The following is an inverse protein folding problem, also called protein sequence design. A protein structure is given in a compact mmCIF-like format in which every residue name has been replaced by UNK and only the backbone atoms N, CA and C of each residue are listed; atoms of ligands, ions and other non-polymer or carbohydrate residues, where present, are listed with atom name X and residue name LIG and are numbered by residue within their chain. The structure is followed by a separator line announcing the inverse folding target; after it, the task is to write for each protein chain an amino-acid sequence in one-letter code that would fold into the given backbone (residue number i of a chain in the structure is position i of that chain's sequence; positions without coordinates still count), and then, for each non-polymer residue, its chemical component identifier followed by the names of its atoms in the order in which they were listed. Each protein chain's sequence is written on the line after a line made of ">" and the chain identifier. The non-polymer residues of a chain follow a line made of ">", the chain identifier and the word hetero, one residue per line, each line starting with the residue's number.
data_IF_279894466821
#
_entry.id   IF_279894466821
#
_cell.length_a   1.000
_cell.length_b   1.000
_cell.length_c   1.000
_cell.angle_alpha   90.00
_cell.angle_beta   90.00
_cell.angle_gamma   90.00
#
_symmetry.space_group_name_H-M   'P 1'
#
loop_
_entity.id
_entity.type
_entity.pdbx_description
1 polymer ?
#
# COMPACT_ATOMS: atom_id res chain seq x y z
N UNK A 1 50.90 -15.50 -32.00
CA UNK A 1 50.35 -14.32 -32.30
C UNK A 1 49.28 -14.29 -33.02
N UNK A 2 47.87 -14.78 -31.77
CA UNK A 2 46.74 -14.13 -32.27
C UNK A 2 45.94 -13.41 -30.78
N UNK A 3 45.85 -12.46 -30.36
CA UNK A 3 45.52 -11.59 -29.45
C UNK A 3 43.83 -11.49 -29.51
N UNK A 4 42.89 -12.51 -29.00
CA UNK A 4 41.86 -12.42 -28.81
C UNK A 4 41.43 -10.75 -28.54
N UNK A 5 41.10 -9.68 -28.86
CA UNK A 5 40.89 -8.46 -28.36
C UNK A 5 39.68 -8.65 -28.10
N UNK A 6 39.12 -7.94 -26.97
CA UNK A 6 37.28 -7.71 -26.27
C UNK A 6 36.91 -7.06 -26.77
N UNK A 7 35.87 -7.46 -27.22
CA UNK A 7 34.89 -6.71 -27.80
C UNK A 7 34.53 -5.25 -27.19
N UNK A 8 34.67 -4.24 -27.85
CA UNK A 8 34.07 -3.14 -27.64
C UNK A 8 33.16 -2.54 -27.10
N UNK A 9 32.13 -3.26 -27.05
CA UNK A 9 30.59 -2.95 -26.45
C UNK A 9 30.57 -3.23 -24.92
N UNK A 10 31.12 -4.46 -24.24
CA UNK A 10 31.18 -3.76 -22.53
C UNK A 10 31.23 -2.32 -21.73
N UNK A 11 32.06 -1.79 -22.82
CA UNK A 11 32.47 -0.65 -22.21
C UNK A 11 31.08 0.71 -22.49
N UNK A 12 30.18 0.35 -23.10
CA UNK A 12 28.94 1.36 -23.72
C UNK A 12 27.96 0.76 -22.51
N UNK A 13 27.67 -0.30 -22.42
CA UNK A 13 27.02 -0.71 -21.05
C UNK A 13 26.91 0.00 -19.82
N UNK A 14 28.63 0.21 -19.51
CA UNK A 14 28.87 0.33 -18.28
C UNK A 14 28.54 1.81 -18.59
N UNK A 15 29.00 2.65 -19.60
CA UNK A 15 28.12 4.12 -19.14
C UNK A 15 27.42 4.27 -19.30
N UNK A 16 26.21 3.57 -20.35
CA UNK A 16 24.78 3.70 -20.13
C UNK A 16 24.25 3.09 -18.74
N UNK A 17 24.93 2.18 -17.90
CA UNK A 17 24.72 2.48 -16.85
C UNK A 17 25.35 3.59 -15.37
N UNK A 18 26.22 4.11 -15.62
CA UNK A 18 26.71 5.34 -14.73
C UNK A 18 25.83 6.59 -15.53
N UNK A 19 25.36 6.91 -16.54
CA UNK A 19 24.42 7.83 -16.99
C UNK A 19 23.03 7.61 -16.33
N UNK A 20 22.50 6.27 -16.46
CA UNK A 20 21.40 5.91 -15.78
C UNK A 20 21.63 5.93 -14.17
N UNK A 21 22.44 5.54 -13.86
CA UNK A 21 22.69 5.36 -11.97
C UNK A 21 22.89 7.04 -11.94
N UNK A 22 23.09 8.07 -12.70
CA UNK A 22 23.67 9.69 -12.35
C UNK A 22 21.75 10.38 -12.23
N UNK A 23 21.10 9.89 -13.70
CA UNK A 23 19.61 10.53 -13.89
C UNK A 23 18.78 10.13 -13.23
N UNK A 24 18.88 9.21 -12.23
CA UNK A 24 17.47 8.56 -11.69
C UNK A 24 16.82 9.41 -10.29
N UNK A 25 17.65 10.66 -9.91
CA UNK A 25 17.05 11.39 -8.52
C UNK A 25 16.64 12.65 -9.05
N UNK A 26 15.10 12.60 -10.22
CA UNK A 26 14.22 13.12 -10.03
C UNK A 26 12.70 12.54 -10.10
N UNK A 27 11.89 13.14 -9.42
CA UNK A 27 10.61 12.47 -9.20
C UNK A 27 10.06 11.55 -8.91
N UNK A 28 10.26 11.33 -7.67
CA UNK A 28 9.25 10.91 -6.83
C UNK A 28 8.22 12.38 -6.20
N UNK A 29 7.08 11.42 -6.60
CA UNK A 29 5.68 12.24 -5.85
C UNK A 29 6.03 12.33 -4.05
N UNK A 30 6.34 13.15 -3.54
CA UNK A 30 6.86 13.37 -2.33
C UNK A 30 5.74 13.88 -1.72
N UNK A 31 4.86 13.58 -0.93
CA UNK A 31 4.16 14.07 -0.22
C UNK A 31 4.67 15.49 0.73
N UNK A 32 3.55 16.56 0.22
CA UNK A 32 3.74 18.26 0.97
C UNK A 32 3.90 18.13 2.47
N UNK A 33 3.73 17.14 3.07
CA UNK A 33 3.89 16.22 4.32
C UNK A 33 4.62 15.16 4.85
N UNK A 34 5.93 15.30 4.71
CA UNK A 34 6.88 13.62 4.88
C UNK A 34 7.36 13.93 6.56
N UNK A 35 8.00 12.82 6.82
CA UNK A 35 9.19 13.24 8.22
C UNK A 35 9.54 14.62 8.20
N UNK A 36 9.28 14.94 9.44
CA UNK A 36 10.61 16.56 9.49
C UNK A 36 11.54 15.90 10.04
N UNK A 37 12.65 16.06 9.10
CA UNK A 37 13.77 15.28 9.24
C UNK A 37 14.63 16.19 10.38
N UNK A 38 14.70 17.04 11.07
CA UNK A 38 15.26 17.45 12.18
C UNK A 38 14.18 17.72 13.66
N UNK A 39 13.29 16.56 13.67
CA UNK A 39 12.07 16.27 14.31
C UNK A 39 12.65 16.15 15.76
N UNK A 40 12.45 16.73 16.55
CA UNK A 40 12.69 16.51 18.26
C UNK A 40 10.82 16.63 19.05
N UNK A 41 10.51 16.07 19.68
CA UNK A 41 9.28 16.11 20.33
C UNK A 41 9.34 16.90 21.18
N UNK A 42 10.33 16.75 21.87
CA UNK A 42 10.13 17.86 23.35
C UNK A 42 10.26 18.95 23.11
N UNK A 43 10.69 19.77 21.72
CA UNK A 43 10.93 20.70 21.76
C UNK A 43 9.63 21.54 20.88
N UNK A 44 9.31 20.28 20.07
CA UNK A 44 8.06 20.48 19.80
C UNK A 44 6.35 20.58 20.41
N UNK A 45 6.89 20.04 21.41
CA UNK A 45 5.85 19.94 22.51
C UNK A 45 5.87 21.24 23.45
N UNK A 46 7.20 21.38 23.90
CA UNK A 46 7.52 22.84 24.64
C UNK A 46 7.08 24.25 23.93
N UNK A 47 7.28 24.14 22.45
CA UNK A 47 6.86 25.32 21.73
C UNK A 47 4.91 24.70 21.66
N UNK A 48 4.60 24.18 21.63
CA UNK A 48 3.46 24.03 21.66
C UNK A 48 2.38 24.68 22.53
N UNK A 49 3.07 23.99 24.18
CA UNK A 49 3.09 24.54 25.47
C UNK A 49 3.31 26.16 25.73
N UNK A 50 4.03 26.52 25.20
CA UNK A 50 4.28 28.44 25.00
C UNK A 50 3.17 28.92 24.32
N UNK A 51 2.78 28.53 23.35
CA UNK A 51 2.64 29.03 22.73
C UNK A 51 0.84 28.98 23.02
N UNK A 52 0.20 27.91 23.65
CA UNK A 52 -1.03 27.81 24.89
C UNK A 52 -1.22 28.57 26.19
N UNK A 53 0.24 29.03 26.59
CA UNK A 53 0.42 29.21 27.87
C UNK A 53 0.03 31.37 28.01
N UNK A 54 -0.98 31.52 28.81
CA UNK A 54 -0.88 33.23 29.34
C UNK A 54 -2.18 33.75 28.83
N UNK A 55 -1.94 34.94 28.38
CA UNK A 55 -4.00 35.47 27.90
C UNK A 55 -4.05 35.57 26.32
N UNK A 56 -4.63 34.84 25.63
CA UNK A 56 -5.03 34.45 24.09
C UNK A 56 -3.51 33.07 24.04
N UNK A 57 -4.11 32.80 22.27
CA UNK A 57 -2.70 31.89 21.84
C UNK A 57 -1.85 32.44 20.55
N UNK A 58 -0.80 31.52 20.14
CA UNK A 58 -0.29 32.25 19.10
C UNK A 58 -0.24 30.82 18.49
N UNK A 59 -1.70 31.31 17.42
CA UNK A 59 -2.11 29.99 16.51
C UNK A 59 -1.29 29.84 15.19
N UNK A 60 -0.23 31.03 15.08
CA UNK A 60 0.88 30.26 14.00
C UNK A 60 1.64 29.92 13.95
N UNK A 61 2.30 29.79 15.68
CA UNK A 61 3.44 28.72 16.15
C UNK A 61 2.41 27.35 15.54
N UNK A 62 1.45 26.85 16.25
CA UNK A 62 1.00 26.04 16.46
C UNK A 62 1.06 25.31 15.28
N UNK A 63 0.17 25.74 13.85
CA UNK A 63 0.06 25.80 12.58
C UNK A 63 1.34 25.40 12.14
N UNK A 64 2.62 26.18 12.28
CA UNK A 64 3.87 26.04 11.74
C UNK A 64 4.26 24.40 11.96
N UNK A 65 3.75 24.23 13.37
CA UNK A 65 4.41 23.00 14.07
C UNK A 65 3.70 21.53 13.05
N UNK A 66 2.13 21.47 13.68
CA UNK A 66 1.14 20.57 13.30
C UNK A 66 1.26 20.42 11.69
N UNK A 67 1.18 21.35 10.96
CA UNK A 67 1.06 21.23 9.35
C UNK A 67 2.69 20.83 8.66
N UNK A 68 3.49 20.38 9.49
CA UNK A 68 4.75 20.19 8.76
C UNK A 68 5.60 18.96 9.85
N UNK A 69 4.43 18.59 10.02
CA UNK A 69 4.86 16.90 10.98
C UNK A 69 3.96 15.60 10.51
N UNK A 70 4.50 14.38 10.41
CA UNK A 70 3.91 13.66 10.11
C UNK A 70 2.90 13.46 11.05
N UNK A 71 2.08 12.46 10.89
CA UNK A 71 0.74 11.71 12.10
C UNK A 71 1.69 11.04 12.78
N UNK A 72 2.46 10.44 12.86
CA UNK A 72 3.16 10.04 13.58
C UNK A 72 4.29 10.55 14.62
N UNK A 73 4.91 11.66 14.14
CA UNK A 73 5.18 12.67 14.65
C UNK A 73 4.42 13.73 15.67
N UNK A 74 2.91 13.78 14.66
CA UNK A 74 2.10 14.41 15.81
C UNK A 74 2.01 14.20 17.21
N UNK A 75 1.71 12.53 16.90
CA UNK A 75 1.29 11.72 18.34
C UNK A 75 2.70 11.50 19.03
N UNK A 76 3.44 11.48 18.98
CA UNK A 76 4.69 11.73 19.69
C UNK A 76 5.10 13.01 20.32
N UNK A 77 4.49 14.24 19.54
CA UNK A 77 4.25 14.85 20.42
C UNK A 77 3.15 15.36 21.54
N UNK A 78 2.11 14.46 21.12
CA UNK A 78 1.14 14.91 22.18
C UNK A 78 1.49 13.95 23.67
N UNK A 79 2.17 12.79 23.38
CA UNK A 79 2.66 11.83 23.83
C UNK A 79 3.75 12.55 25.20
N UNK A 80 4.74 13.06 24.25
CA UNK A 80 5.35 13.97 25.52
C UNK A 80 5.04 14.97 26.03
N UNK A 81 4.07 16.12 25.79
CA UNK A 81 2.91 17.05 25.84
C UNK A 81 2.45 16.84 27.40
N UNK A 82 2.03 15.66 27.20
CA UNK A 82 1.21 14.46 28.56
C UNK A 82 1.91 14.21 29.45
N UNK A 83 3.31 13.53 29.06
CA UNK A 83 4.06 13.70 29.88
C UNK A 83 4.91 14.38 30.71
N UNK A 84 5.03 15.44 30.24
CA UNK A 84 5.66 16.56 30.43
C UNK A 84 4.60 17.41 31.35
N UNK A 85 4.01 18.15 30.97
CA UNK A 85 3.19 18.72 31.24
C UNK A 85 1.59 18.36 31.98
N UNK A 86 1.71 17.19 32.07
CA UNK A 86 0.28 16.30 32.78
C UNK A 86 -1.08 16.86 32.22
N UNK A 87 -1.25 17.70 30.74
CA UNK A 87 -2.44 17.70 30.50
C UNK A 87 -2.32 17.37 28.93
N UNK A 88 -3.50 17.03 28.50
CA UNK A 88 -4.14 16.58 27.68
C UNK A 88 -4.08 17.36 26.08
N UNK A 89 -3.21 17.47 24.94
CA UNK A 89 -3.09 18.51 24.59
C UNK A 89 -4.15 18.57 23.96
N UNK A 90 -4.14 17.88 22.96
CA UNK A 90 -5.63 17.64 22.45
C UNK A 90 -7.01 18.30 22.74
N UNK A 91 -6.99 18.39 23.92
CA UNK A 91 -8.01 19.04 24.77
C UNK A 91 -7.62 20.25 24.84
N UNK A 92 -6.35 20.93 25.31
CA UNK A 92 -6.50 22.29 25.59
C UNK A 92 -6.88 22.49 23.90
N UNK A 93 -6.04 22.20 23.14
CA UNK A 93 -6.43 22.60 21.55
C UNK A 93 -7.79 23.37 21.14
N UNK A 94 -8.45 22.06 21.09
CA UNK A 94 -9.82 22.11 21.33
C UNK A 94 -10.29 23.72 21.86
N UNK A 95 -10.25 23.56 23.68
CA UNK A 95 -10.20 25.01 24.30
C UNK A 95 -9.98 26.26 23.95
N UNK A 96 -8.55 26.59 23.52
CA UNK A 96 -7.85 27.18 23.26
C UNK A 96 -8.18 28.35 21.97
N UNK A 97 -8.59 27.03 20.64
CA UNK A 97 -8.46 27.08 19.20
C UNK A 97 -9.99 27.32 18.88
N UNK A 98 -10.73 28.35 18.59
CA UNK A 98 -12.63 28.11 18.06
C UNK A 98 -12.73 27.86 16.33
N UNK A 99 -13.65 27.71 16.31
CA UNK A 99 -14.43 28.08 14.83
C UNK A 99 -13.64 27.05 13.88
N UNK A 100 -13.36 26.87 12.84
CA UNK A 100 -13.00 26.44 11.52
C UNK A 100 -11.58 25.94 11.60
N UNK A 101 -10.83 26.89 12.14
CA UNK A 101 -9.07 26.74 12.35
C UNK A 101 -8.49 25.23 13.67
N UNK A 102 -10.16 25.38 15.05
CA UNK A 102 -10.08 24.11 15.80
C UNK A 102 -10.18 23.22 15.08
N UNK A 103 -11.37 22.93 14.04
CA UNK A 103 -11.38 21.31 13.41
C UNK A 103 -10.36 21.41 12.49
N UNK A 104 -10.20 22.04 11.84
CA UNK A 104 -8.44 21.75 10.52
C UNK A 104 -7.48 21.07 11.79
N UNK A 105 -7.55 21.60 12.95
CA UNK A 105 -6.05 21.36 13.44
C UNK A 105 -6.12 19.78 14.22
N UNK A 106 -7.75 19.87 14.89
CA UNK A 106 -7.96 18.60 15.10
C UNK A 106 -8.06 17.42 14.24
N UNK A 107 -8.32 17.58 13.10
CA UNK A 107 -8.26 16.83 11.92
C UNK A 107 -6.80 16.37 11.31
N UNK A 108 -5.85 17.10 12.08
CA UNK A 108 -4.28 16.59 11.58
C UNK A 108 -3.88 14.97 12.81
N UNK A 109 -4.14 15.51 13.43
CA UNK A 109 -4.12 13.84 15.13
C UNK A 109 -5.24 13.01 14.71
N UNK A 110 -6.14 12.93 13.44
CA UNK A 110 -6.64 11.66 12.94
C UNK A 110 -5.75 10.60 11.92
N UNK A 111 -6.12 9.66 12.02
CA UNK A 111 -5.60 8.59 10.73
C UNK A 111 -6.18 8.65 9.96
N UNK A 112 -6.34 8.47 8.71
CA UNK A 112 -7.30 8.58 7.43
C UNK A 112 -8.36 7.89 7.85
N UNK A 113 -8.51 6.54 8.36
CA UNK A 113 -9.48 6.04 8.27
C UNK A 113 -10.84 7.17 9.34
N UNK A 114 -9.68 7.28 10.56
CA UNK A 114 -10.71 8.47 11.34
C UNK A 114 -11.29 9.30 10.80
N UNK A 115 -10.45 10.28 10.33
CA UNK A 115 -10.79 11.65 9.43
C UNK A 115 -12.32 10.77 8.84
N UNK A 116 -12.33 10.24 7.74
CA UNK A 116 -13.58 9.54 7.13
C UNK A 116 -14.43 9.19 8.05
N UNK A 117 -14.44 8.80 9.00
CA UNK A 117 -15.51 8.20 10.16
C UNK A 117 -15.92 9.21 10.60
N UNK A 118 -15.58 10.29 10.88
CA UNK A 118 -15.77 11.34 11.75
C UNK A 118 -16.57 12.40 10.11
N UNK A 119 -16.13 12.20 9.05
CA UNK A 119 -16.82 13.14 8.05
C UNK A 119 -18.36 13.00 7.73
N UNK A 120 -18.19 11.52 7.61
CA UNK A 120 -19.45 10.60 6.71
C UNK A 120 -20.37 10.68 8.26
N UNK A 121 -19.87 10.67 9.59
CA UNK A 121 -21.05 10.43 10.72
C UNK A 121 -21.39 12.55 10.78
N UNK A 122 -20.81 12.86 10.18
CA UNK A 122 -20.90 14.67 10.26
C UNK A 122 -22.02 14.65 8.85
N UNK A 123 -21.85 14.25 7.83
CA UNK A 123 -22.67 13.92 6.89
C UNK A 123 -23.94 13.55 6.95
N UNK A 124 -24.65 12.51 8.31
CA UNK A 124 -25.53 11.92 8.40
C UNK A 124 -26.21 12.13 9.78
N UNK A 125 -25.38 13.02 10.19
CA UNK A 125 -26.09 13.29 11.83
C UNK A 125 -27.03 14.47 11.85
N UNK A 126 -26.94 15.27 10.63
CA UNK A 126 -27.76 16.80 11.01
C UNK A 126 -28.78 16.59 10.31
N UNK A 127 -29.62 17.35 9.68
CA UNK A 127 -30.63 17.71 9.48
C UNK A 127 -30.76 17.45 8.21
N UNK A 128 -31.12 16.61 7.22
CA UNK A 128 -30.94 15.86 5.98
C UNK A 128 -29.28 15.28 6.14
N UNK A 129 -29.33 14.91 4.71
CA UNK A 129 -28.20 13.98 4.44
C UNK A 129 -27.25 15.03 3.78
N UNK A 130 -26.24 14.82 3.83
CA UNK A 130 -24.93 15.68 3.21
C UNK A 130 -24.61 14.74 2.03
N UNK A 131 -25.37 14.16 0.75
CA UNK A 131 -25.10 13.05 -0.05
C UNK A 131 -23.62 13.62 -1.25
N UNK A 132 -23.28 15.36 -0.90
CA UNK A 132 -22.29 15.63 -1.53
C UNK A 132 -21.10 15.21 -0.77
N UNK A 133 -20.79 15.61 0.36
CA UNK A 133 -19.31 14.79 1.17
C UNK A 133 -19.63 13.05 0.87
N UNK A 134 -20.72 12.38 1.19
CA UNK A 134 -20.93 10.84 1.08
C UNK A 134 -20.37 10.83 -0.30
N UNK A 135 -20.32 11.12 -1.54
CA UNK A 135 -20.09 11.25 -2.52
C UNK A 135 -18.41 11.04 -3.13
N UNK A 136 -18.24 12.19 -2.06
CA UNK A 136 -17.07 13.14 -2.71
C UNK A 136 -15.63 12.15 -1.43
N UNK A 137 -16.24 11.24 -0.29
CA UNK A 137 -15.65 10.32 0.43
C UNK A 137 -15.76 9.09 -0.52
N UNK A 138 -16.71 8.31 -0.31
CA UNK A 138 -17.23 6.69 -1.09
C UNK A 138 -16.09 6.99 -2.86
N UNK A 139 -15.71 7.98 -2.93
CA UNK A 139 -15.15 7.76 -4.73
C UNK A 139 -13.32 7.93 -3.70
N UNK A 140 -13.21 7.98 -3.13
CA UNK A 140 -11.99 8.04 -2.59
C UNK A 140 -11.57 6.20 -1.58
N UNK A 141 -12.90 6.26 -1.56
CA UNK A 141 -12.25 4.25 -1.13
C UNK A 141 -11.80 3.33 -1.46
N UNK A 142 -11.33 3.52 -2.74
CA UNK A 142 -10.51 2.51 -3.31
C UNK A 142 -9.11 2.98 -3.08
N UNK A 143 -8.54 4.32 -2.39
CA UNK A 143 -7.55 4.30 -1.78
C UNK A 143 -6.90 3.82 -0.60
N UNK A 144 -8.17 3.48 0.29
CA UNK A 144 -8.28 3.33 1.92
C UNK A 144 -9.14 2.45 2.34
N UNK A 145 -8.37 1.16 2.91
CA UNK A 145 -9.25 -0.07 3.84
C UNK A 145 -10.60 0.40 3.91
N UNK A 146 -12.31 0.25 3.25
CA UNK A 146 -13.41 0.22 4.13
C UNK A 146 -13.40 -0.29 4.93
N UNK A 147 -12.76 -1.26 5.25
CA UNK A 147 -12.85 -2.34 6.83
C UNK A 147 -12.21 -1.00 7.79
N UNK A 148 -11.18 -0.71 7.49
CA UNK A 148 -10.14 0.35 8.36
C UNK A 148 -11.41 1.50 9.06
N UNK A 149 -12.07 2.19 7.88
CA UNK A 149 -13.27 3.15 8.39
C UNK A 149 -14.42 2.78 8.90
N UNK A 150 -14.58 1.08 8.82
CA UNK A 150 -16.10 0.99 9.51
C UNK A 150 -15.16 0.56 10.67
N UNK A 151 -14.24 0.09 11.17
CA UNK A 151 -13.53 -0.26 12.79
C UNK A 151 -13.59 1.28 13.08
N UNK A 152 -13.14 2.44 12.47
CA UNK A 152 -12.84 3.53 13.08
C UNK A 152 -13.98 3.74 13.88
N UNK A 153 -15.27 3.91 12.66
CA UNK A 153 -16.66 4.12 13.09
C UNK A 153 -17.19 3.23 14.26
N UNK A 154 -16.82 2.02 13.94
CA UNK A 154 -17.41 1.78 15.24
C UNK A 154 -16.65 1.79 16.45
N UNK A 155 -15.67 2.32 16.62
CA UNK A 155 -14.52 2.37 17.26
C UNK A 155 -14.67 3.75 18.65
N UNK A 156 -15.35 4.65 17.43
CA UNK A 156 -15.35 6.31 17.59
C UNK A 156 -17.13 6.10 18.16
N UNK A 157 -18.02 5.93 17.28
CA UNK A 157 -19.21 6.07 17.86
C UNK A 157 -19.87 4.61 17.97
N UNK A 158 -19.44 3.74 18.03
CA UNK A 158 -20.12 2.67 18.54
C UNK A 158 -21.65 2.67 17.99
N UNK A 159 -21.05 2.35 16.80
CA UNK A 159 -22.45 2.37 15.75
C UNK A 159 -21.83 1.25 14.67
N UNK A 160 -22.62 0.73 13.44
CA UNK A 160 -21.98 0.29 12.63
C UNK A 160 -21.90 1.35 11.46
N UNK A 161 -21.02 1.72 10.51
CA UNK A 161 -21.00 2.55 9.53
C UNK A 161 -21.87 2.27 8.21
N UNK A 162 -22.10 1.04 7.70
CA UNK A 162 -22.90 0.89 6.89
C UNK A 162 -24.57 0.72 7.39
N UNK A 163 -24.98 0.08 8.49
CA UNK A 163 -26.26 0.64 8.89
C UNK A 163 -26.68 1.87 9.05
N UNK A 164 -25.69 2.73 9.94
CA UNK A 164 -25.99 4.24 9.99
C UNK A 164 -25.81 5.00 8.63
N UNK A 165 -25.21 4.71 7.44
CA UNK A 165 -25.54 5.56 6.28
C UNK A 165 -26.58 5.04 4.95
N UNK A 166 -27.20 3.63 5.22
CA UNK A 166 -28.20 3.09 4.74
C UNK A 166 -29.65 3.86 5.76
N UNK A 167 -29.57 4.07 6.67
CA UNK A 167 -30.90 4.67 7.37
C UNK A 167 -31.02 6.29 6.93
N UNK A 168 -30.14 6.75 6.24
CA UNK A 168 -29.74 8.40 6.07
C UNK A 168 -30.03 8.29 4.66
N UNK A 169 -29.79 7.83 3.54
CA UNK A 169 -30.12 7.66 1.85
C UNK A 169 -31.03 6.71 1.38
N UNK A 170 -31.52 6.59 0.24
CA UNK A 170 -32.56 5.81 -0.09
C UNK A 170 -32.45 6.00 -1.77
N UNK A 171 -33.04 4.60 -2.54
CA UNK A 171 -32.90 4.37 -4.04
C UNK A 171 -31.88 3.98 -4.09
N UNK A 172 -31.84 4.67 -5.77
CA UNK A 172 -30.50 3.77 -6.59
C UNK A 172 -29.21 4.53 -5.89
N UNK A 173 -29.30 5.60 -5.33
CA UNK A 173 -27.70 5.87 -4.54
C UNK A 173 -27.36 5.75 -3.32
N UNK A 174 -28.46 4.96 -2.56
CA UNK A 174 -28.50 3.93 -1.25
C UNK A 174 -27.91 2.64 -2.19
N UNK A 175 -28.56 2.35 -2.86
CA UNK A 175 -27.58 0.86 -3.64
C UNK A 175 -26.30 0.85 -3.89
N UNK A 176 -25.69 2.05 -4.56
CA UNK A 176 -24.65 2.26 -5.32
C UNK A 176 -23.50 2.29 -3.74
N UNK A 177 -24.09 3.19 -2.97
CA UNK A 177 -22.97 3.39 -1.56
C UNK A 177 -22.88 1.89 -1.14
N UNK A 178 -24.02 1.14 -0.74
CA UNK A 178 -24.15 -0.39 -0.42
C UNK A 178 -22.96 -1.04 -0.95
N UNK A 179 -22.70 -1.03 -2.25
CA UNK A 179 -22.16 -1.79 -3.17
C UNK A 179 -20.67 -1.31 -3.00
N UNK A 180 -20.16 0.29 -2.42
CA UNK A 180 -19.44 0.57 -2.33
C UNK A 180 -18.79 0.34 -1.23
N UNK A 181 -19.81 0.11 -0.30
CA UNK A 181 -19.47 -0.62 1.05
C UNK A 181 -19.31 -1.80 0.97
N UNK A 182 -19.24 -2.70 0.05
CA UNK A 182 -18.61 -4.08 0.34
C UNK A 182 -17.93 -4.51 0.85
N UNK A 183 -17.67 -5.24 1.99
CA UNK A 183 -16.08 -5.82 2.21
C UNK A 183 -15.44 -5.93 1.07
N UNK A 184 -14.18 -5.92 0.51
CA UNK A 184 -13.37 -6.61 -0.39
C UNK A 184 -13.17 -7.99 0.16
N UNK A 185 -13.73 -9.18 -0.80
CA UNK A 185 -13.59 -10.29 -0.13
C UNK A 185 -11.88 -10.14 0.89
N UNK A 186 -11.75 -11.31 2.08
CA UNK A 186 -10.91 -11.20 2.80
C UNK A 186 -10.00 -12.56 2.16
N UNK A 187 -8.30 -11.88 1.95
CA UNK A 187 -7.37 -13.00 1.15
C UNK A 187 -7.84 -14.20 1.94
N UNK A 188 -7.95 -14.76 2.96
CA UNK A 188 -7.76 -15.79 3.80
C UNK A 188 -9.49 -16.37 2.94
N UNK A 189 -10.63 -15.72 2.55
CA UNK A 189 -11.46 -16.25 1.79
C UNK A 189 -11.25 -16.89 0.41
N UNK A 190 -10.44 -15.80 -0.22
CA UNK A 190 -10.52 -15.83 -1.30
C UNK A 190 -9.06 -17.40 -1.73
N UNK A 191 -7.81 -17.03 -0.59
CA UNK A 191 -7.41 -18.30 -0.70
C UNK A 191 -8.26 -19.48 -0.29
N UNK A 192 -9.41 -19.43 0.45
CA UNK A 192 -9.76 -20.93 0.60
C UNK A 192 -11.21 -21.53 -0.89
N UNK A 193 -11.34 -20.31 -1.76
CA UNK A 193 -11.90 -20.59 -2.99
C UNK A 193 -10.70 -21.44 -3.79
N UNK A 194 -9.48 -20.82 -4.08
CA UNK A 194 -8.65 -21.58 -4.27
C UNK A 194 -8.40 -22.67 -4.01
N UNK A 195 -8.52 -22.95 -2.72
CA UNK A 195 -7.51 -24.29 -1.86
C UNK A 195 -9.39 -25.36 -2.83
N UNK A 196 -9.94 -24.44 -3.22
CA UNK A 196 -11.51 -25.61 -3.45
C UNK A 196 -11.11 -25.34 -4.78
N UNK A 197 -10.81 -24.76 -5.67
CA UNK A 197 -10.49 -25.00 -6.92
C UNK A 197 -9.62 -25.61 -7.22
N UNK A 198 -8.46 -26.64 -6.74
CA UNK A 198 -7.21 -26.70 -6.75
C UNK A 198 -7.18 -27.93 -5.90
N UNK A 199 -8.17 -28.20 -4.67
CA UNK A 199 -7.84 -29.63 -3.82
C UNK A 199 -8.94 -30.26 -3.71
N UNK A 200 -8.92 -31.37 -4.40
CA UNK A 200 -10.56 -32.00 -3.89
C UNK A 200 -10.93 -32.79 -5.60
N UNK A 201 -10.51 -32.25 -6.55
CA UNK A 201 -11.37 -32.73 -7.74
C UNK A 201 -10.33 -33.93 -8.49
N UNK A 202 -10.49 -34.93 -8.42
CA UNK A 202 -9.99 -36.18 -9.09
C UNK A 202 -9.22 -36.33 -10.08
N UNK A 203 -10.15 -34.80 -11.23
CA UNK A 203 -10.26 -34.58 -12.38
C UNK A 203 -9.91 -33.31 -12.71
N UNK A 204 -9.66 -32.34 -12.59
CA UNK A 204 -8.99 -30.92 -13.09
C UNK A 204 -9.11 -29.95 -12.47
N UNK A 205 -8.69 -28.61 -12.90
CA UNK A 205 -8.62 -27.76 -12.10
C UNK A 205 -9.40 -26.73 -12.52
N UNK A 206 -10.21 -26.06 -11.73
CA UNK A 206 -11.02 -24.82 -12.14
C UNK A 206 -10.33 -23.71 -12.73
N UNK A 207 -10.19 -23.74 -13.78
CA UNK A 207 -9.55 -23.00 -14.40
C UNK A 207 -9.75 -21.24 -14.25
N UNK A 208 -11.73 -21.52 -14.66
CA UNK A 208 -12.37 -20.08 -14.87
C UNK A 208 -12.00 -19.78 -13.22
N UNK A 209 -11.95 -20.28 -11.90
CA UNK A 209 -11.78 -19.52 -10.90
C UNK A 209 -10.46 -18.96 -10.88
N UNK A 210 -9.23 -19.17 -11.20
CA UNK A 210 -8.05 -18.88 -11.56
C UNK A 210 -7.86 -17.99 -11.68
N UNK A 211 -8.42 -18.00 -13.47
CA UNK A 211 -8.66 -16.86 -14.22
C UNK A 211 -9.51 -15.29 -13.31
N UNK A 212 -10.20 -15.68 -12.81
CA UNK A 212 -11.21 -14.40 -12.11
C UNK A 212 -10.36 -13.97 -10.86
N UNK A 213 -9.82 -14.67 -10.18
CA UNK A 213 -9.42 -14.34 -9.06
C UNK A 213 -8.34 -13.51 -9.49
N UNK A 214 -6.82 -14.19 -10.30
CA UNK A 214 -5.70 -13.12 -11.45
C UNK A 214 -6.11 -12.51 -12.02
N UNK A 215 -7.25 -12.19 -12.48
CA UNK A 215 -7.45 -11.02 -13.39
C UNK A 215 -7.89 -9.65 -12.76
N UNK A 216 -8.36 -10.08 -11.28
CA UNK A 216 -9.34 -8.58 -10.26
C UNK A 216 -8.17 -8.28 -9.17
N UNK A 217 -7.07 -9.32 -8.64
CA UNK A 217 -6.59 -9.21 -7.51
C UNK A 217 -5.32 -7.86 -7.72
N UNK A 218 -4.97 -7.18 -7.63
CA UNK A 218 -3.35 -6.22 -7.36
C UNK A 218 -2.57 -7.62 -6.85
N UNK A 219 -1.00 -6.84 -7.57
CA UNK A 219 -0.24 -7.75 -6.89
C UNK A 219 0.27 -7.86 -5.67
N UNK A 220 -0.25 -6.65 -4.77
CA UNK A 220 -0.22 -6.74 -3.28
C UNK A 220 -1.20 -7.95 -2.51
N UNK A 221 -2.32 -7.94 -3.22
CA UNK A 221 -3.45 -9.06 -2.97
C UNK A 221 -3.25 -10.54 -3.28
N UNK A 222 -2.57 -10.42 -3.96
CA UNK A 222 -1.74 -11.84 -4.84
C UNK A 222 -0.77 -12.20 -4.09
N UNK A 223 0.09 -11.45 -3.43
CA UNK A 223 0.74 -11.57 -2.49
C UNK A 223 0.42 -12.08 -0.73
N UNK A 224 -0.65 -11.85 -0.45
CA UNK A 224 -1.24 -12.47 0.60
C UNK A 224 -1.83 -13.44 0.44
N UNK A 225 -3.06 -12.76 -0.45
CA UNK A 225 -3.35 -14.79 -1.15
C UNK A 225 -3.07 -15.58 -0.42
N UNK A 226 -1.60 -15.57 -1.39
CA UNK A 226 -0.49 -16.82 -1.05
C UNK A 226 0.08 -17.34 -0.10
N UNK A 227 0.29 -16.37 0.81
CA UNK A 227 0.16 -16.54 2.41
C UNK A 227 -0.58 -17.49 3.15
N UNK A 228 -1.72 -16.86 2.69
CA UNK A 228 -2.81 -17.34 3.70
C UNK A 228 -3.58 -18.75 3.08
N UNK A 229 -2.88 -18.75 1.57
CA UNK A 229 -3.22 -20.46 1.35
C UNK A 229 -2.06 -21.25 1.49
N UNK A 230 -1.12 -20.45 1.89
CA UNK A 230 0.23 -21.78 2.29
C UNK A 230 -0.12 -22.02 3.86
N UNK A 231 -0.56 -20.98 4.57
CA UNK A 231 -1.52 -21.38 6.37
C UNK A 231 -2.82 -22.37 5.86
N UNK A 232 -3.58 -22.44 4.94
CA UNK A 232 -4.59 -23.53 5.17
C UNK A 232 -4.21 -24.95 4.17
N UNK A 233 -2.81 -25.21 3.73
CA UNK A 233 -2.64 -26.45 3.26
C UNK A 233 -1.27 -26.73 3.15
N UNK A 234 -0.44 -26.16 4.11
CA UNK A 234 1.07 -26.17 3.87
C UNK A 234 1.63 -26.58 2.71
N UNK A 235 1.01 -26.25 2.27
CA UNK A 235 1.49 -26.06 0.52
C UNK A 235 2.15 -24.43 -0.53
N UNK A 236 3.06 -24.66 -0.56
CA UNK A 236 2.88 -22.78 -1.40
C UNK A 236 2.18 -22.60 -2.26
N UNK A 237 1.52 -21.42 -2.79
CA UNK A 237 0.50 -21.76 -4.30
C UNK A 237 1.19 -22.38 -5.25
N UNK A 238 2.45 -21.36 -5.43
CA UNK A 238 3.51 -21.63 -6.43
C UNK A 238 3.52 -23.26 -6.48
N UNK A 239 3.65 -24.57 -6.06
CA UNK A 239 3.77 -25.72 -5.75
C UNK A 239 2.17 -26.30 -6.42
N UNK A 240 1.34 -25.71 -5.77
CA UNK A 240 0.14 -26.22 -5.88
C UNK A 240 -0.38 -25.94 -7.11
N UNK A 241 0.08 -24.61 -7.86
CA UNK A 241 0.05 -23.97 -9.55
C UNK A 241 0.60 -25.17 -10.54
N UNK A 242 1.76 -25.62 -9.75
CA UNK A 242 2.71 -26.28 -10.67
C UNK A 242 2.81 -27.65 -10.76
N UNK A 243 1.46 -28.23 -10.26
CA UNK A 243 1.16 -29.60 -10.07
C UNK A 243 -0.18 -29.65 -10.84
N UNK A 244 -1.44 -28.60 -10.27
CA UNK A 244 -2.90 -28.67 -10.76
C UNK A 244 -2.88 -27.76 -12.22
N UNK A 245 -1.92 -27.01 -12.86
CA UNK A 245 -2.24 -26.48 -14.04
C UNK A 245 -1.21 -27.03 -15.04
N UNK A 246 -1.21 -26.84 -16.49
CA UNK A 246 -0.05 -27.20 -17.34
C UNK A 246 0.00 -26.34 -18.32
N UNK A 247 1.07 -26.11 -19.02
CA UNK A 247 1.58 -25.67 -20.31
C UNK A 247 1.56 -23.65 -19.80
N UNK A 248 1.32 -23.34 -21.44
CA UNK A 248 1.43 -21.31 -20.61
C UNK A 248 0.63 -20.75 -19.63
N UNK A 249 -0.29 -21.25 -19.75
CA UNK A 249 -1.40 -20.89 -18.45
C UNK A 249 -0.63 -20.98 -17.05
N UNK A 250 -0.04 -22.49 -16.71
CA UNK A 250 1.14 -22.79 -15.89
C UNK A 250 1.78 -21.65 -15.62
N UNK A 251 2.34 -21.47 -16.98
CA UNK A 251 3.42 -20.95 -16.65
C UNK A 251 3.25 -18.88 -16.39
N UNK A 252 2.29 -18.54 -16.77
CA UNK A 252 1.48 -17.10 -16.73
C UNK A 252 1.08 -16.94 -14.76
N UNK A 253 0.52 -18.08 -14.33
CA UNK A 253 0.22 -17.64 -13.15
C UNK A 253 1.08 -17.79 -12.47
N UNK A 254 2.19 -18.83 -12.28
CA UNK A 254 3.38 -18.87 -11.64
C UNK A 254 4.26 -17.76 -11.58
N UNK A 255 4.29 -17.29 -13.04
CA UNK A 255 4.94 -15.53 -13.11
C UNK A 255 4.25 -14.43 -12.13
N UNK A 256 3.09 -14.56 -11.98
CA UNK A 256 2.21 -13.31 -11.45
C UNK A 256 2.41 -13.96 -10.18
N UNK A 257 2.54 -15.13 -9.61
CA UNK A 257 2.64 -15.38 -8.12
C UNK A 257 4.04 -14.77 -7.63
N UNK A 258 4.97 -15.40 -8.54
CA UNK A 258 6.33 -14.69 -8.35
C UNK A 258 6.80 -13.53 -8.38
N UNK A 259 5.90 -12.59 -9.28
CA UNK A 259 6.41 -11.49 -9.16
C UNK A 259 5.38 -10.32 -8.06
N UNK A 260 4.78 -10.92 -7.60
CA UNK A 260 3.65 -10.14 -6.70
C UNK A 260 4.40 -10.71 -4.99
N UNK A 261 4.59 -12.01 -4.99
CA UNK A 261 5.71 -12.03 -4.12
C UNK A 261 6.82 -11.43 -3.46
N UNK A 262 7.85 -11.44 -4.72
CA UNK A 262 8.99 -10.84 -3.99
C UNK A 262 9.59 -10.48 -5.69
N UNK A 263 9.20 -8.86 -6.68
CA UNK A 263 9.66 -8.83 -7.69
C UNK A 263 11.39 -8.75 -8.25
N UNK A 264 12.16 -8.55 -6.84
CA UNK A 264 13.63 -8.63 -7.01
C UNK A 264 14.19 -9.67 -7.50
N UNK A 265 13.39 -10.63 -6.43
CA UNK A 265 14.35 -12.10 -6.51
C UNK A 265 13.51 -12.88 -8.08
N UNK A 266 12.33 -12.24 -7.94
CA UNK A 266 11.82 -12.83 -9.69
C UNK A 266 12.91 -12.76 -11.14
N UNK A 267 12.61 -10.83 -10.92
CA UNK A 267 13.62 -10.43 -11.87
C UNK A 267 15.40 -11.21 -11.90
N UNK A 268 15.64 -11.71 -11.13
CA UNK A 268 17.17 -11.75 -10.58
C UNK A 268 16.95 -13.39 -10.82
N UNK A 269 15.81 -14.28 -10.88
CA UNK A 269 16.14 -15.77 -11.39
C UNK A 269 15.96 -15.42 -13.08
N UNK A 270 14.91 -14.64 -13.51
CA UNK A 270 14.97 -14.26 -15.33
C UNK A 270 16.30 -14.45 -15.55
N UNK A 271 16.82 -13.43 -14.86
CA UNK A 271 18.61 -12.73 -15.42
C UNK A 271 19.04 -14.02 -15.03
N UNK A 272 19.46 -14.65 -14.01
CA UNK A 272 20.19 -15.87 -13.97
C UNK A 272 20.05 -17.22 -15.06
N UNK A 273 18.82 -16.89 -15.24
CA UNK A 273 18.39 -18.28 -16.39
C UNK A 273 18.26 -17.86 -18.06
N UNK A 274 18.41 -16.83 -18.05
CA UNK A 274 18.56 -16.51 -19.33
C UNK A 274 19.92 -16.62 -20.08
N UNK A 275 21.03 -15.88 -18.40
CA UNK A 275 22.73 -16.16 -18.38
C UNK A 275 23.12 -17.30 -18.26
N UNK A 276 22.73 -18.09 -18.10
CA UNK A 276 22.97 -20.03 -17.82
C UNK A 276 22.93 -20.33 -19.02
N UNK A 277 24.28 -21.48 -19.01
CA UNK A 277 24.41 -22.05 -20.60
C UNK A 277 24.32 -23.51 -20.42
N UNK A 278 22.97 -23.76 -21.43
CA UNK A 278 22.41 -25.22 -21.16
C UNK A 278 20.42 -24.51 -20.69
N UNK A 279 20.27 -23.42 -20.14
CA UNK A 279 18.81 -23.28 -19.45
C UNK A 279 17.88 -23.34 -20.48
N UNK A 280 16.80 -23.69 -20.15
CA UNK A 280 15.63 -24.26 -21.36
C UNK A 280 15.17 -23.08 -22.14
N UNK A 281 15.26 -21.75 -21.95
CA UNK A 281 15.78 -20.70 -22.72
C UNK A 281 16.06 -20.43 -23.64
N UNK A 282 16.86 -21.50 -23.95
CA UNK A 282 18.02 -21.57 -24.72
C UNK A 282 17.28 -21.27 -26.15
N UNK A 283 17.19 -19.75 -26.89
CA UNK A 283 16.62 -19.46 -28.08
C UNK A 283 17.45 -18.26 -28.24
N UNK A 284 17.13 -17.49 -29.61
CA UNK A 284 17.34 -16.24 -29.83
C UNK A 284 16.76 -15.31 -28.58
N UNK A 285 15.97 -15.38 -28.00
CA UNK A 285 14.92 -14.53 -26.93
C UNK A 285 15.67 -14.64 -25.70
N UNK A 286 17.10 -15.25 -25.51
CA UNK A 286 17.86 -15.00 -24.06
C UNK A 286 18.45 -13.59 -23.44
N UNK A 287 19.22 -12.85 -24.69
CA UNK A 287 19.41 -11.47 -25.12
C UNK A 287 18.64 -10.39 -24.91
N UNK A 288 17.10 -10.98 -25.76
CA UNK A 288 16.27 -10.09 -25.61
C UNK A 288 15.15 -9.88 -24.11
N UNK A 289 15.24 -10.88 -23.14
CA UNK A 289 15.09 -11.02 -21.89
C UNK A 289 15.84 -10.53 -21.26
N UNK A 290 17.43 -10.49 -21.41
CA UNK A 290 18.35 -9.51 -20.43
C UNK A 290 17.96 -8.26 -20.93
N UNK A 291 17.55 -7.62 -22.36
CA UNK A 291 17.52 -6.13 -22.27
C UNK A 291 16.02 -5.71 -21.32
N UNK A 292 14.75 -6.42 -21.84
CA UNK A 292 13.85 -6.13 -21.29
C UNK A 292 14.23 -5.61 -19.74
N UNK A 293 14.58 -7.10 -18.82
CA UNK A 293 14.67 -6.98 -17.79
C UNK A 293 15.74 -5.34 -17.27
N UNK A 294 16.79 -5.08 -17.82
CA UNK A 294 17.64 -4.12 -17.76
C UNK A 294 17.05 -3.02 -17.84
N UNK A 295 16.05 -2.76 -19.14
CA UNK A 295 15.49 -1.64 -19.47
C UNK A 295 14.19 -1.60 -18.46
N UNK A 296 13.61 -1.90 -17.93
CA UNK A 296 12.44 -2.15 -16.82
C UNK A 296 13.25 -1.94 -14.97
N UNK A 297 13.98 -2.02 -14.74
CA UNK A 297 14.79 -2.10 -13.80
C UNK A 297 15.45 -1.24 -13.36
N UNK A 298 16.05 -1.07 -14.63
CA UNK A 298 17.64 0.44 -14.42
C UNK A 298 16.88 0.88 -13.20
N UNK A 299 15.84 1.80 -13.78
CA UNK A 299 16.05 2.94 -12.66
C UNK A 299 14.87 2.66 -11.43
N UNK A 300 14.27 1.14 -10.75
CA UNK A 300 13.87 0.62 -9.58
C UNK A 300 14.73 -0.07 -8.99
N UNK A 301 15.26 -1.01 -9.07
CA UNK A 301 15.83 -1.79 -8.19
C UNK A 301 16.83 -2.99 -9.34
N UNK A 302 17.42 -2.63 -10.43
CA UNK A 302 18.35 -3.64 -10.69
C UNK A 302 19.69 -3.86 -9.95
N UNK A 303 20.08 -3.00 -9.43
CA UNK A 303 21.09 -3.07 -8.66
C UNK A 303 20.87 -4.16 -7.82
N UNK A 304 19.68 -4.31 -7.14
CA UNK A 304 19.31 -5.20 -5.75
C UNK A 304 19.37 -6.64 -6.58
N UNK A 305 18.68 -6.82 -7.44
CA UNK A 305 18.60 -8.02 -8.69
C UNK A 305 19.74 -8.85 -8.69
N UNK A 306 20.65 -7.77 -9.34
CA UNK A 306 21.96 -8.63 -9.53
C UNK A 306 22.92 -9.16 -8.65
N UNK A 307 22.08 -8.55 -6.72
CA UNK A 307 23.16 -8.93 -5.81
C UNK A 307 22.68 -10.25 -5.30
N UNK A 308 21.10 -10.69 -5.50
CA UNK A 308 20.42 -11.92 -4.75
C UNK A 308 21.40 -13.75 -5.09
N UNK A 309 21.53 -14.08 -3.93
CA UNK A 309 22.13 -15.58 -4.33
C UNK A 309 20.78 -16.08 -3.98
N UNK A 310 21.08 -16.67 -5.30
CA UNK A 310 19.37 -17.49 -5.28
C UNK A 310 20.21 -18.98 -5.24
N UNK A 311 19.68 -19.88 -3.63
CA UNK A 311 19.95 -21.64 -3.56
C UNK A 311 19.55 -22.25 -4.53
N UNK A 312 21.03 -22.92 -5.23
CA UNK A 312 20.27 -24.08 -6.02
C UNK A 312 20.08 -25.37 -5.76
N UNK A 313 18.69 -25.42 -5.46
CA UNK A 313 17.92 -26.57 -5.38
C UNK A 313 17.97 -27.14 -6.50
#
# INVERSE_FOLDING_TARGET
>A
MAHLRAAPWFSSILILFIVVWKSSHAHQQKPTIGDYNDFHETKDAAAIYKAMKGWGTNEKAILSILTRRSLKQRMEIVEEYQKRYKKNMIKELKSEIGGKLSELLLSLFHNKAEFYAAEIHGAIAGYGTDELALTEIFCCFQNITVNAIKEAYQTEFKRDLKSEVMADVSGEFENLLSALMQDAESTTAVAKKLVKAGVGIWLGTDEKKFVEIFSEASYSELAEISKEYEKLTNLTLIDSLKTETSGDFQNLLVYIVQYAENPINHYARILQSALQKGSRFKGRNSYRTVIRVLVERSEIDLGHCGSVRLDRR
#
